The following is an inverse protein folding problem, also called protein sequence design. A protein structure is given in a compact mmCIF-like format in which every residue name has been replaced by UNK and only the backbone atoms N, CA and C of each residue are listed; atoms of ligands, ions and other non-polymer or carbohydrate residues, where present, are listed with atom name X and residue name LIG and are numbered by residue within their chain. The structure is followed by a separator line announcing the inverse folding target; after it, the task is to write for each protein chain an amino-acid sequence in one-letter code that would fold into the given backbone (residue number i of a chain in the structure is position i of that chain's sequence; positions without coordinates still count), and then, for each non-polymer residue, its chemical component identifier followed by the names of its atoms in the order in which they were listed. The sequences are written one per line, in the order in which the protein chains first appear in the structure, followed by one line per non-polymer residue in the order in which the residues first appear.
data_IF_295485210202
#
_entry.id   IF_295485210202
#
_cell.length_a   1.000
_cell.length_b   1.000
_cell.length_c   1.000
_cell.angle_alpha   90.00
_cell.angle_beta   90.00
_cell.angle_gamma   90.00
#
_symmetry.space_group_name_H-M   'P 1'
#
loop_
_entity.id
_entity.type
_entity.pdbx_description
1 polymer ?
#
# COMPACT_ATOMS: atom_id res chain seq x y z
N UNK A 1 -13.80 7.89 -38.77
CA UNK A 1 -14.60 6.88 -38.55
C UNK A 1 -14.09 5.43 -39.00
N UNK A 2 -13.69 5.09 -37.85
CA UNK A 2 -13.04 3.94 -38.14
C UNK A 2 -13.83 2.50 -39.33
N UNK A 3 -13.39 2.86 -39.79
CA UNK A 3 -14.29 2.29 -41.31
C UNK A 3 -13.15 1.29 -42.36
N UNK A 4 -12.05 0.87 -41.40
CA UNK A 4 -11.31 -0.29 -42.41
C UNK A 4 -11.55 -1.49 -41.94
N UNK A 5 -11.23 -2.93 -42.40
CA UNK A 5 -11.23 -4.11 -41.79
C UNK A 5 -10.35 -4.17 -40.92
N UNK A 6 -9.04 -3.59 -40.68
CA UNK A 6 -7.66 -3.42 -40.06
C UNK A 6 -8.68 -2.98 -38.42
N UNK A 7 -8.97 -1.32 -38.52
CA UNK A 7 -9.50 -0.98 -37.33
C UNK A 7 -10.42 -1.88 -36.43
N UNK A 8 -11.50 -1.81 -37.36
CA UNK A 8 -12.59 -3.44 -36.49
C UNK A 8 -11.77 -4.75 -35.66
N UNK A 9 -10.34 -5.22 -36.52
CA UNK A 9 -9.55 -6.12 -35.65
C UNK A 9 -8.64 -5.79 -34.64
N UNK A 10 -8.56 -4.47 -34.78
CA UNK A 10 -7.65 -3.75 -33.40
C UNK A 10 -9.03 -3.67 -32.29
N UNK A 11 -10.17 -3.05 -32.78
CA UNK A 11 -10.90 -2.69 -31.48
C UNK A 11 -11.72 -4.12 -31.15
N UNK A 12 -11.72 -4.68 -31.69
CA UNK A 12 -12.05 -6.60 -31.46
C UNK A 12 -10.46 -6.85 -30.08
N UNK A 13 -9.47 -7.04 -30.93
CA UNK A 13 -8.69 -7.58 -29.83
C UNK A 13 -7.98 -6.51 -28.59
N UNK A 14 -8.55 -5.45 -28.95
CA UNK A 14 -8.54 -4.38 -27.52
C UNK A 14 -9.45 -4.82 -26.72
N UNK A 15 -10.84 -4.89 -26.87
CA UNK A 15 -11.87 -5.58 -25.89
C UNK A 15 -12.05 -6.98 -25.53
N UNK A 16 -10.84 -8.00 -25.70
CA UNK A 16 -10.51 -8.89 -25.37
C UNK A 16 -9.70 -8.91 -23.70
N UNK A 17 -8.87 -7.71 -23.66
CA UNK A 17 -7.94 -7.39 -22.16
C UNK A 17 -8.45 -6.28 -21.93
N UNK A 18 -8.27 -6.28 -20.37
CA UNK A 18 -8.55 -4.95 -19.88
C UNK A 18 -7.35 -5.04 -19.00
N UNK A 19 -7.12 -3.46 -18.53
CA UNK A 19 -6.06 -3.05 -17.56
C UNK A 19 -6.84 -3.80 -16.12
N UNK A 20 -5.53 -4.47 -15.35
CA UNK A 20 -5.77 -5.41 -14.38
C UNK A 20 -6.00 -4.59 -13.31
N UNK A 21 -7.51 -4.53 -12.52
CA UNK A 21 -8.43 -3.58 -11.58
C UNK A 21 -6.99 -3.98 -9.86
N UNK A 22 -6.11 -4.57 -10.08
CA UNK A 22 -5.48 -5.10 -8.93
C UNK A 22 -4.35 -4.08 -8.94
N UNK A 23 -3.25 -4.21 -10.37
CA UNK A 23 -2.59 -3.31 -10.07
C UNK A 23 -2.40 -2.18 -11.04
N UNK A 24 -3.77 -1.85 -11.43
CA UNK A 24 -4.16 -0.83 -12.56
C UNK A 24 -2.61 -0.75 -13.78
N UNK A 25 -2.35 -1.83 -14.53
CA UNK A 25 -1.72 -1.99 -15.41
C UNK A 25 -0.28 -2.01 -15.51
N UNK A 26 0.47 -2.15 -14.31
CA UNK A 26 1.58 -2.24 -13.86
C UNK A 26 2.47 -3.29 -14.01
N UNK A 27 1.60 -4.28 -13.76
CA UNK A 27 1.43 -5.72 -13.32
C UNK A 27 2.34 -5.77 -11.99
N UNK A 28 2.67 -5.04 -11.19
CA UNK A 28 2.94 -4.97 -9.72
C UNK A 28 2.49 -4.41 -8.78
N UNK A 29 2.29 -4.92 -7.74
CA UNK A 29 1.69 -4.33 -6.35
C UNK A 29 2.88 -4.34 -5.11
N UNK A 30 2.14 -2.93 -4.49
CA UNK A 30 3.46 -2.89 -3.39
C UNK A 30 2.99 -3.73 -2.27
N UNK A 31 4.29 -4.16 -2.24
CA UNK A 31 4.06 -6.16 -0.76
C UNK A 31 2.85 -5.42 0.52
N UNK A 32 2.52 -6.35 1.25
CA UNK A 32 1.47 -6.07 1.97
C UNK A 32 2.43 -5.37 3.25
N UNK A 33 3.60 -5.92 3.50
CA UNK A 33 4.56 -5.29 4.63
C UNK A 33 5.19 -3.74 4.46
N UNK A 34 5.76 -3.76 3.17
CA UNK A 34 5.78 -1.91 2.91
C UNK A 34 4.28 -1.38 2.87
N UNK A 35 3.10 -1.87 2.22
CA UNK A 35 1.93 -1.24 2.62
C UNK A 35 1.92 -0.98 4.04
N UNK A 36 1.65 -1.90 5.00
CA UNK A 36 1.81 -1.14 6.25
C UNK A 36 2.71 -0.66 6.97
N UNK A 37 3.91 -0.21 6.26
CA UNK A 37 5.02 0.63 6.25
C UNK A 37 4.46 1.68 6.32
N UNK A 38 3.96 2.00 5.05
CA UNK A 38 3.62 3.24 4.62
C UNK A 38 2.43 3.92 5.61
N UNK A 39 1.63 2.85 5.86
CA UNK A 39 0.91 3.21 6.50
C UNK A 39 0.52 3.73 8.05
N UNK A 40 1.30 2.94 8.83
CA UNK A 40 2.22 3.67 9.66
C UNK A 40 3.03 4.84 9.79
N UNK A 41 3.25 4.87 8.50
CA UNK A 41 4.57 6.24 8.42
C UNK A 41 3.06 7.31 8.55
N UNK A 42 2.28 7.23 7.72
CA UNK A 42 1.41 7.93 7.62
C UNK A 42 0.58 8.47 8.79
N UNK A 43 0.62 7.52 9.90
CA UNK A 43 -0.35 7.60 11.27
C UNK A 43 0.37 8.54 11.84
N UNK A 44 1.93 8.49 11.95
CA UNK A 44 2.68 9.49 12.78
C UNK A 44 3.09 10.31 12.48
N UNK A 45 2.92 10.52 10.89
CA UNK A 45 2.60 12.29 10.60
C UNK A 45 1.65 12.69 11.04
N UNK A 46 0.46 12.03 10.90
CA UNK A 46 -1.00 12.52 11.83
C UNK A 46 -0.56 12.91 12.68
N UNK A 47 -0.02 12.22 13.81
CA UNK A 47 0.16 12.76 15.33
C UNK A 47 1.33 13.39 15.60
N UNK A 48 2.02 13.52 14.71
CA UNK A 48 2.96 14.83 14.49
C UNK A 48 2.37 16.57 14.32
N UNK A 49 1.72 15.98 13.13
CA UNK A 49 0.95 17.15 12.89
C UNK A 49 0.16 17.51 14.06
N UNK A 50 -1.01 16.76 14.97
CA UNK A 50 -1.79 16.94 15.82
C UNK A 50 -1.00 17.45 17.05
N UNK A 51 -0.03 16.85 17.24
CA UNK A 51 0.93 16.98 18.50
C UNK A 51 1.96 19.09 18.12
N UNK A 52 2.08 18.67 16.90
CA UNK A 52 2.19 20.67 16.76
C UNK A 52 1.12 21.43 16.98
N UNK A 53 0.10 21.18 16.30
CA UNK A 53 -1.12 22.20 16.58
C UNK A 53 -1.62 22.60 17.92
N UNK A 54 -1.57 21.41 18.83
CA UNK A 54 -1.82 21.11 20.47
C UNK A 54 -0.58 22.27 21.60
N UNK A 55 0.18 22.12 21.11
CA UNK A 55 1.67 22.56 21.38
C UNK A 55 1.74 24.14 21.12
N UNK A 56 0.98 24.66 20.22
CA UNK A 56 1.37 26.26 19.66
C UNK A 56 2.36 26.11 18.88
N UNK A 57 3.25 24.87 18.23
CA UNK A 57 4.84 25.55 17.77
C UNK A 57 4.64 25.89 16.26
N UNK A 58 4.91 26.98 15.64
CA UNK A 58 4.79 27.00 14.05
C UNK A 58 6.40 26.76 13.97
N UNK A 59 6.51 25.63 13.19
CA UNK A 59 7.87 25.55 12.56
C UNK A 59 8.06 26.79 11.43
N UNK A 60 9.03 27.73 11.62
CA UNK A 60 9.64 28.25 10.36
C UNK A 60 9.83 27.96 9.12
N UNK A 61 9.73 28.96 7.81
CA UNK A 61 9.99 28.87 7.08
C UNK A 61 11.46 27.33 6.83
N UNK A 62 12.22 27.20 7.41
CA UNK A 62 13.77 26.45 8.00
C UNK A 62 13.03 25.25 8.61
N UNK A 63 12.16 24.80 9.24
CA UNK A 63 11.93 23.46 10.05
C UNK A 63 12.09 23.80 11.10
N UNK A 64 12.39 25.20 11.81
CA UNK A 64 12.95 25.61 13.26
C UNK A 64 11.55 25.81 14.12
N UNK A 65 11.95 25.23 15.43
CA UNK A 65 10.72 25.54 16.16
C UNK A 65 10.32 26.86 17.02
N UNK A 66 9.84 27.35 16.25
CA UNK A 66 9.63 28.94 16.61
C UNK A 66 8.26 29.18 18.39
N UNK A 67 7.99 29.57 19.05
CA UNK A 67 7.34 29.48 20.13
C UNK A 67 6.68 30.57 18.82
N UNK A 68 4.99 30.60 19.19
CA UNK A 68 4.49 32.16 18.96
C UNK A 68 4.78 33.47 19.48
N UNK A 69 4.62 34.21 19.36
CA UNK A 69 5.02 35.30 20.13
C UNK A 69 3.80 36.08 20.89
N UNK A 70 3.35 36.03 22.41
CA UNK A 70 2.19 36.22 23.11
C UNK A 70 2.22 37.69 22.31
N UNK A 71 1.50 38.05 21.82
CA UNK A 71 0.81 39.85 21.83
C UNK A 71 0.83 40.18 23.20
N UNK A 72 1.18 40.73 24.04
CA UNK A 72 0.92 41.78 25.32
C UNK A 72 1.96 42.23 25.84
N UNK A 73 2.33 43.96 26.00
CA UNK A 73 3.53 44.99 26.77
C UNK A 73 2.52 44.99 28.01
N UNK A 74 3.34 44.42 29.07
CA UNK A 74 3.54 44.94 30.35
C UNK A 74 4.75 44.50 31.54
N UNK A 75 5.77 45.50 31.62
CA UNK A 75 6.36 45.92 32.96
C UNK A 75 6.62 44.38 33.69
N UNK A 76 8.27 45.05 34.26
CA UNK A 76 9.62 44.10 34.31
C UNK A 76 9.67 43.58 35.82
N UNK A 77 9.61 42.34 36.07
CA UNK A 77 10.41 41.78 36.93
C UNK A 77 9.90 41.11 38.55
N UNK A 78 10.14 40.06 38.54
CA UNK A 78 10.61 39.72 40.03
C UNK A 78 11.24 37.71 39.38
N UNK A 79 12.17 37.24 39.93
CA UNK A 79 12.75 36.15 39.93
C UNK A 79 11.58 35.13 40.18
N UNK A 80 11.39 34.05 40.03
CA UNK A 80 11.09 32.43 40.57
C UNK A 80 11.42 31.93 39.69
N UNK A 81 12.47 31.11 39.52
CA UNK A 81 12.59 29.97 38.60
C UNK A 81 11.43 28.83 38.96
N UNK A 82 10.49 28.47 38.76
CA UNK A 82 9.27 27.34 38.80
C UNK A 82 8.88 27.31 37.49
N UNK A 83 9.96 25.96 37.39
CA UNK A 83 9.56 24.69 36.91
C UNK A 83 7.90 24.57 36.01
N UNK A 84 7.61 24.95 34.89
CA UNK A 84 6.60 24.37 33.79
C UNK A 84 7.01 23.82 32.53
N UNK A 85 8.62 23.48 32.37
CA UNK A 85 9.37 23.04 31.43
C UNK A 85 8.94 21.49 31.40
N UNK A 86 8.27 20.88 31.90
CA UNK A 86 8.20 19.47 31.66
C UNK A 86 7.28 18.29 30.82
N UNK A 87 6.51 19.08 30.06
CA UNK A 87 5.84 17.91 29.36
C UNK A 87 5.47 18.45 27.87
N UNK A 88 6.19 19.44 27.61
CA UNK A 88 6.79 19.46 26.17
C UNK A 88 7.78 19.29 25.03
N UNK A 89 8.92 18.61 25.96
CA UNK A 89 9.73 18.05 25.83
C UNK A 89 9.36 16.70 25.48
N UNK A 90 8.77 15.76 25.85
CA UNK A 90 8.59 14.35 26.77
C UNK A 90 8.03 14.01 25.08
N UNK A 91 6.73 14.69 24.45
CA UNK A 91 6.09 14.43 23.57
C UNK A 91 6.71 14.95 22.25
N UNK A 92 7.91 15.58 22.15
CA UNK A 92 8.20 15.49 20.32
C UNK A 92 9.45 14.70 20.60
N UNK A 93 9.93 14.49 21.61
CA UNK A 93 11.04 13.27 21.81
C UNK A 93 10.55 12.08 22.15
N UNK A 94 9.18 11.69 22.34
CA UNK A 94 8.63 10.49 21.82
C UNK A 94 8.02 10.17 20.37
N UNK A 95 7.96 11.43 19.90
CA UNK A 95 7.18 10.96 18.40
C UNK A 95 8.97 10.69 17.86
N UNK A 96 10.15 11.98 17.97
CA UNK A 96 11.31 11.56 17.30
C UNK A 96 12.03 9.62 17.34
N UNK A 97 11.62 9.60 18.63
CA UNK A 97 12.08 7.70 19.09
C UNK A 97 11.07 7.07 18.19
N UNK A 98 9.85 7.27 18.13
CA UNK A 98 8.49 6.51 17.10
C UNK A 98 9.17 6.79 15.60
N UNK A 99 9.59 7.49 15.20
CA UNK A 99 10.34 8.08 13.84
C UNK A 99 11.49 7.15 13.59
N UNK A 100 12.06 7.14 14.48
CA UNK A 100 13.60 6.43 14.43
C UNK A 100 13.13 4.55 14.27
N UNK A 101 12.37 3.92 15.42
CA UNK A 101 11.78 2.88 15.69
C UNK A 101 11.17 2.80 14.35
N UNK A 102 10.37 3.75 13.58
CA UNK A 102 9.91 3.05 12.17
C UNK A 102 10.46 3.16 11.24
N UNK A 103 12.11 3.64 11.09
CA UNK A 103 12.53 3.68 10.05
C UNK A 103 13.67 2.58 10.14
N UNK A 104 13.83 2.16 11.30
CA UNK A 104 14.39 0.72 11.57
C UNK A 104 14.12 -0.55 11.64
N UNK A 105 12.49 -0.19 11.37
CA UNK A 105 11.25 -0.91 11.19
C UNK A 105 10.77 -1.70 9.76
N UNK A 106 11.93 -0.91 9.15
CA UNK A 106 11.87 -0.87 7.07
C UNK A 106 11.74 -2.23 6.99
N UNK A 107 11.02 -2.86 6.12
CA UNK A 107 11.27 -3.93 5.59
C UNK A 107 12.27 -4.06 4.50
N UNK A 108 13.14 -5.35 4.58
CA UNK A 108 13.74 -5.85 3.76
C UNK A 108 13.58 -6.36 1.92
N UNK A 109 12.56 -6.72 2.76
CA UNK A 109 12.01 -7.26 0.88
C UNK A 109 11.46 -6.36 -0.15
N UNK A 110 11.47 -6.56 -0.85
CA UNK A 110 10.79 -5.90 -2.27
C UNK A 110 9.70 -5.19 -2.11
N UNK A 111 9.81 -4.00 -2.11
CA UNK A 111 8.59 -2.88 -2.19
C UNK A 111 7.46 -2.99 -3.05
N UNK A 112 7.89 -3.61 -4.07
CA UNK A 112 6.95 -4.30 -4.97
C UNK A 112 7.23 -5.18 -5.97
N UNK A 113 6.10 -6.04 -5.59
CA UNK A 113 5.74 -7.92 -6.02
C UNK A 113 4.82 -8.05 -7.10
N UNK A 114 5.16 -9.43 -7.99
CA UNK A 114 4.10 -9.31 -9.35
C UNK A 114 2.94 -9.13 -9.00
N UNK A 115 2.19 -8.81 -10.01
CA UNK A 115 0.69 -8.54 -9.04
C UNK A 115 0.48 -10.36 -9.08
N UNK A 116 -0.16 -10.89 -8.63
CA UNK A 116 -1.01 -12.51 -9.06
C UNK A 116 -1.82 -12.38 -9.40
N UNK A 117 -2.93 -11.79 -9.71
CA UNK A 117 -4.33 -11.27 -10.70
C UNK A 117 -3.91 -11.30 -12.04
N UNK A 118 -2.53 -10.54 -12.48
CA UNK A 118 -2.42 -10.47 -14.05
C UNK A 118 -0.76 -11.13 -13.88
N UNK A 119 -0.20 -11.93 -12.82
CA UNK A 119 1.02 -12.50 -13.38
C UNK A 119 2.01 -11.99 -13.97
N UNK A 120 1.74 -10.72 -13.69
CA UNK A 120 3.07 -9.25 -14.15
C UNK A 120 2.84 -8.84 -14.97
N UNK A 121 1.20 -9.49 -16.28
CA UNK A 121 1.07 -9.16 -17.12
C UNK A 121 0.71 -7.73 -17.27
N UNK A 122 -0.28 -7.33 -16.32
CA UNK A 122 -0.73 -5.74 -16.30
C UNK A 122 -2.23 -5.64 -17.12
N UNK A 123 -2.49 -7.03 -17.57
CA UNK A 123 -3.42 -7.10 -18.35
C UNK A 123 -4.23 -8.06 -17.99
N UNK A 124 -5.45 -8.09 -17.92
CA UNK A 124 -6.28 -9.44 -17.78
C UNK A 124 -7.41 -9.55 -18.95
N UNK A 125 -8.12 -10.72 -19.22
CA UNK A 125 -8.80 -11.52 -20.20
C UNK A 125 -10.10 -10.57 -19.52
N UNK A 126 -10.95 -10.27 -20.56
CA UNK A 126 -12.64 -9.98 -20.44
C UNK A 126 -13.10 -10.80 -20.62
N UNK A 127 -14.66 -11.03 -20.53
CA UNK A 127 -15.40 -12.18 -20.55
C UNK A 127 -15.19 -12.46 -21.75
N UNK A 128 -15.43 -11.31 -23.00
CA UNK A 128 -14.91 -11.51 -24.33
C UNK A 128 -13.70 -12.38 -24.19
N UNK A 129 -12.98 -11.94 -24.04
CA UNK A 129 -11.36 -12.68 -24.35
C UNK A 129 -11.32 -13.96 -23.57
N UNK A 130 -12.19 -14.24 -22.57
CA UNK A 130 -12.13 -15.55 -21.89
C UNK A 130 -12.83 -16.88 -22.57
N UNK A 131 -14.13 -15.79 -23.39
CA UNK A 131 -14.34 -17.15 -24.36
C UNK A 131 -14.14 -17.62 -25.23
N UNK A 132 -13.08 -16.12 -26.22
CA UNK A 132 -12.60 -16.94 -26.95
C UNK A 132 -12.04 -17.95 -26.65
N UNK A 133 -10.62 -17.64 -25.45
CA UNK A 133 -9.65 -18.57 -24.96
C UNK A 133 -10.47 -20.08 -24.82
N UNK A 134 -11.37 -20.14 -24.23
CA UNK A 134 -12.59 -21.35 -24.09
C UNK A 134 -13.02 -22.15 -25.75
N UNK A 135 -13.19 -20.93 -26.58
CA UNK A 135 -13.41 -21.70 -27.90
C UNK A 135 -11.96 -22.41 -28.47
N UNK A 136 -10.83 -21.49 -28.14
CA UNK A 136 -9.61 -21.99 -29.02
C UNK A 136 -9.02 -23.00 -28.01
N UNK A 137 -9.46 -23.47 -26.97
CA UNK A 137 -9.34 -24.68 -25.97
C UNK A 137 -9.58 -25.84 -26.86
N UNK A 138 -11.49 -25.81 -26.62
CA UNK A 138 -12.20 -26.91 -27.31
C UNK A 138 -12.13 -27.03 -28.72
N UNK A 139 -11.15 -26.16 -29.45
CA UNK A 139 -10.47 -26.76 -30.60
C UNK A 139 -9.03 -26.76 -30.95
N UNK A 140 -8.70 -27.45 -29.87
CA UNK A 140 -7.26 -27.74 -29.97
C UNK A 140 -6.09 -26.78 -30.52
N UNK A 141 -6.36 -25.52 -30.28
CA UNK A 141 -5.71 -24.79 -30.83
C UNK A 141 -4.64 -23.70 -29.95
N UNK A 142 -5.32 -23.75 -28.89
CA UNK A 142 -4.01 -23.54 -27.39
C UNK A 142 -4.55 -24.29 -26.81
N UNK A 143 -3.03 -24.64 -26.20
CA UNK A 143 -3.19 -25.66 -24.80
C UNK A 143 -3.02 -24.52 -23.38
N UNK A 144 -3.97 -24.22 -23.16
CA UNK A 144 -4.40 -23.41 -21.50
C UNK A 144 -3.61 -24.18 -20.40
N UNK A 145 -3.49 -22.95 -19.47
CA UNK A 145 -3.15 -24.19 -17.48
C UNK A 145 -4.32 -25.01 -17.32
N UNK A 146 -5.05 -25.79 -17.45
CA UNK A 146 -5.94 -26.76 -16.87
C UNK A 146 -6.05 -25.91 -15.18
N UNK A 147 -7.08 -24.85 -14.87
CA UNK A 147 -7.37 -24.95 -13.75
C UNK A 147 -7.93 -26.00 -12.96
N UNK A 148 -7.01 -26.79 -12.15
CA UNK A 148 -7.27 -28.24 -11.64
C UNK A 148 -7.48 -27.49 -10.43
N UNK A 149 -8.72 -27.64 -9.72
CA UNK A 149 -8.62 -27.27 -8.56
C UNK A 149 -8.12 -27.84 -7.28
N UNK A 150 -8.24 -27.51 -6.27
CA UNK A 150 -7.17 -27.82 -5.31
C UNK A 150 -7.70 -29.36 -5.17
N UNK A 151 -7.04 -30.30 -5.32
CA UNK A 151 -7.49 -31.66 -4.68
C UNK A 151 -7.35 -31.27 -2.95
N UNK A 152 -8.04 -31.41 -2.47
CA UNK A 152 -8.61 -31.10 -1.17
C UNK A 152 -7.92 -32.68 -0.67
N UNK A 153 -6.34 -33.03 -0.14
CA UNK A 153 -6.31 -34.49 0.46
C UNK A 153 -6.86 -35.58 1.31
N UNK A 154 -7.50 -36.26 0.16
CA UNK A 154 -8.30 -37.56 1.08
C UNK A 154 -7.36 -38.16 2.12
N UNK A 155 -8.03 -37.97 3.27
CA UNK A 155 -8.06 -38.73 4.34
C UNK A 155 -8.01 -39.93 4.33
N UNK A 156 -6.86 -40.92 4.19
CA UNK A 156 -6.71 -41.94 4.10
C UNK A 156 -7.27 -42.48 4.58
N UNK A 157 -7.88 -44.19 4.41
CA UNK A 157 -8.99 -45.14 5.51
C UNK A 157 -7.58 -45.84 5.94
N UNK A 158 -7.43 -46.04 7.35
CA UNK A 158 -6.79 -46.74 7.69
C UNK A 158 -7.10 -48.26 8.21
N UNK A 159 -6.64 -48.99 7.08
CA UNK A 159 -7.01 -50.62 7.26
C UNK A 159 -6.33 -51.26 8.16
N UNK A 160 -6.20 -52.14 9.39
CA UNK A 160 -6.17 -53.20 9.54
C UNK A 160 -5.54 -53.41 10.97
N UNK A 161 -5.92 -53.96 12.13
CA UNK A 161 -5.60 -54.40 13.30
C UNK A 161 -6.70 -55.33 13.97
N UNK A 162 -7.34 -56.47 13.92
CA UNK A 162 -7.41 -57.83 14.26
C UNK A 162 -6.30 -57.91 15.79
N UNK A 163 -6.62 -58.35 16.88
CA UNK A 163 -6.26 -59.06 17.66
C UNK A 163 -7.50 -59.98 17.92
#
# INVERSE_FOLDING_TARGET
MPDGPADQWFGFLAALETTCPACSGTGQVRSEAWQAWHERAEELGRVALAAQRASGMRLDASGAVVRAPDDLPRRRRAYATGHSGGDAPTVMAAIERAIDEHERARPLEAEYVTCRTCAGGGLVLTPLGQRLVQFLQRHGLVTGPTSTPPQTPGTGGTIGGRA
#
